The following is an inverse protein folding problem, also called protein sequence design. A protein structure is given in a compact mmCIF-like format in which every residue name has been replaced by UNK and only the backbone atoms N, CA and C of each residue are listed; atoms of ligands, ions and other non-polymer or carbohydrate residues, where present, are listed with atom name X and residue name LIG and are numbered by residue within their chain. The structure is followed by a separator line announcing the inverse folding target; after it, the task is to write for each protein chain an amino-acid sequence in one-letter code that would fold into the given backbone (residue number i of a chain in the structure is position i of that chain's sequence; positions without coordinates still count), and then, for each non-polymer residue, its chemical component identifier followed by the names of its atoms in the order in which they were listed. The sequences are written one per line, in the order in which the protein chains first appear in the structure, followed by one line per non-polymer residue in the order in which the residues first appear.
data_IF_670256193815
#
_entry.id   IF_670256193815
#
_cell.length_a   1.000
_cell.length_b   1.000
_cell.length_c   1.000
_cell.angle_alpha   90.00
_cell.angle_beta   90.00
_cell.angle_gamma   90.00
#
_symmetry.space_group_name_H-M   'P 1'
#
loop_
_entity.id
_entity.type
_entity.pdbx_description
1 polymer ?
#
# COMPACT_ATOMS: atom_id res chain seq x y z
N UNK A 1 58.48 -15.00 42.39
CA UNK A 1 57.47 -13.86 42.76
C UNK A 1 56.94 -13.57 41.31
N UNK A 2 55.35 -14.37 40.83
CA UNK A 2 55.11 -13.50 39.56
C UNK A 2 53.71 -12.87 40.14
N UNK A 3 54.04 -11.88 39.40
CA UNK A 3 52.71 -10.80 39.57
C UNK A 3 51.81 -11.00 38.37
N UNK A 4 50.33 -11.34 38.64
CA UNK A 4 49.61 -11.56 37.59
C UNK A 4 49.02 -10.23 37.07
N UNK A 5 48.96 -9.76 35.32
CA UNK A 5 48.55 -8.58 34.76
C UNK A 5 46.89 -8.69 34.90
N UNK A 6 46.38 -7.69 35.83
CA UNK A 6 45.06 -7.91 35.23
C UNK A 6 44.52 -7.27 34.08
N UNK A 7 43.76 -8.17 33.48
CA UNK A 7 43.71 -7.13 32.09
C UNK A 7 42.11 -6.83 31.77
N UNK A 8 41.95 -5.43 32.24
CA UNK A 8 40.29 -4.83 31.86
C UNK A 8 39.92 -5.13 30.91
N UNK A 9 39.10 -5.61 30.27
CA UNK A 9 38.52 -5.84 29.18
C UNK A 9 37.30 -4.72 29.04
N UNK A 10 37.52 -3.13 28.41
CA UNK A 10 36.77 -2.20 28.12
C UNK A 10 35.57 -3.25 27.78
N UNK A 11 34.72 -3.25 27.85
CA UNK A 11 33.16 -3.60 27.29
C UNK A 11 32.92 -2.26 26.75
N UNK A 12 32.65 -2.03 25.60
CA UNK A 12 31.94 -1.01 24.94
C UNK A 12 30.88 -1.71 24.52
N UNK A 13 29.89 -1.59 25.24
CA UNK A 13 27.96 -2.20 24.83
C UNK A 13 28.10 -1.11 23.95
N UNK A 14 27.46 -1.55 22.56
CA UNK A 14 26.93 -1.87 21.49
C UNK A 14 25.52 -0.95 21.63
N UNK A 15 24.98 0.13 22.05
CA UNK A 15 24.00 0.56 22.26
C UNK A 15 23.14 0.38 21.06
N UNK A 16 22.34 -0.92 20.34
CA UNK A 16 21.46 -0.75 19.47
C UNK A 16 20.17 -0.04 19.85
N UNK A 17 20.44 1.18 19.35
CA UNK A 17 19.11 1.93 19.02
C UNK A 17 17.96 1.36 18.35
N UNK A 18 16.77 0.95 18.88
CA UNK A 18 15.97 0.07 18.59
C UNK A 18 15.34 1.20 17.58
N UNK A 19 15.25 0.87 16.07
CA UNK A 19 13.76 1.99 15.87
C UNK A 19 12.36 1.18 15.51
N UNK A 20 11.38 2.44 15.17
CA UNK A 20 10.59 1.55 15.21
C UNK A 20 9.54 2.60 13.70
N UNK A 21 8.59 1.84 12.90
CA UNK A 21 8.18 2.02 11.40
C UNK A 21 7.08 3.10 12.29
N UNK A 22 6.75 4.27 11.71
CA UNK A 22 6.12 5.31 11.52
C UNK A 22 5.47 5.70 10.36
N UNK A 23 4.32 7.06 10.65
CA UNK A 23 4.02 7.31 9.40
C UNK A 23 4.76 8.85 9.56
N UNK A 24 5.44 9.39 8.30
CA UNK A 24 5.28 10.92 7.94
C UNK A 24 3.65 11.49 7.21
N UNK A 25 2.85 11.53 8.28
CA UNK A 25 1.66 11.72 7.59
C UNK A 25 1.33 13.28 6.24
N UNK A 26 2.11 13.92 6.86
CA UNK A 26 1.89 15.29 5.99
C UNK A 26 2.48 14.75 4.26
N UNK A 27 3.52 13.71 4.06
CA UNK A 27 3.95 13.09 2.96
C UNK A 27 3.16 12.42 2.29
N UNK A 28 2.30 11.38 3.33
CA UNK A 28 1.36 10.27 3.17
C UNK A 28 0.00 11.04 1.90
N UNK A 29 -0.58 12.27 2.73
CA UNK A 29 -1.55 12.81 2.38
C UNK A 29 -0.95 13.39 1.13
N UNK A 30 0.41 14.50 0.92
CA UNK A 30 0.23 14.62 -0.14
C UNK A 30 0.92 13.55 -1.41
N UNK A 31 1.24 12.32 -1.19
CA UNK A 31 1.37 11.73 -2.29
C UNK A 31 0.12 11.41 -2.58
N UNK A 32 -0.87 11.07 -1.57
CA UNK A 32 -2.67 10.95 -2.62
C UNK A 32 -3.16 11.71 -3.49
N UNK A 33 -2.70 13.10 -2.49
CA UNK A 33 -3.26 14.14 -3.45
C UNK A 33 -2.70 14.58 -4.94
N UNK A 34 -1.52 14.15 -4.83
CA UNK A 34 -0.82 14.50 -6.39
C UNK A 34 -0.81 13.11 -6.85
N UNK A 35 -1.74 11.99 -6.76
CA UNK A 35 -1.69 11.26 -7.96
C UNK A 35 -2.90 11.26 -8.66
N UNK A 36 -3.51 12.11 -9.40
CA UNK A 36 -4.76 12.10 -10.00
C UNK A 36 -4.43 10.88 -11.04
N UNK A 37 -3.98 10.41 -11.64
CA UNK A 37 -3.55 9.23 -12.86
C UNK A 37 -4.44 7.96 -12.16
N UNK A 38 -4.12 8.04 -10.88
CA UNK A 38 -4.32 6.52 -9.87
C UNK A 38 -5.99 6.55 -9.76
N UNK A 39 -6.29 7.68 -9.39
CA UNK A 39 -7.94 8.31 -9.02
C UNK A 39 -8.45 8.20 -10.32
N UNK A 40 -8.31 8.67 -11.51
CA UNK A 40 -9.10 8.48 -12.21
C UNK A 40 -8.91 6.97 -12.89
N UNK A 41 -8.14 6.38 -13.25
CA UNK A 41 -7.73 4.64 -13.82
C UNK A 41 -9.14 4.06 -12.94
N UNK A 42 -8.83 4.28 -11.75
CA UNK A 42 -9.67 3.28 -10.46
C UNK A 42 -11.38 4.04 -10.79
N UNK A 43 -11.41 5.31 -11.05
CA UNK A 43 -12.57 5.62 -11.10
C UNK A 43 -13.36 5.42 -12.95
N UNK A 44 -12.35 4.96 -13.51
CA UNK A 44 -13.07 4.63 -14.98
C UNK A 44 -13.06 2.99 -14.81
N UNK A 45 -12.26 2.17 -14.26
CA UNK A 45 -12.47 0.74 -13.62
C UNK A 45 -13.56 0.50 -13.10
N UNK A 46 -14.49 1.30 -12.26
CA UNK A 46 -15.58 0.95 -11.69
C UNK A 46 -16.92 1.52 -12.91
N UNK A 47 -16.61 2.42 -13.73
CA UNK A 47 -17.25 2.82 -14.32
C UNK A 47 -17.77 1.50 -15.28
N UNK A 48 -16.53 0.98 -16.15
CA UNK A 48 -16.62 -0.42 -16.95
C UNK A 48 -17.28 -1.53 -16.40
N UNK A 49 -17.02 -1.64 -15.02
CA UNK A 49 -17.75 -2.56 -14.53
C UNK A 49 -19.31 -2.44 -14.02
N UNK A 50 -19.62 -1.36 -14.42
CA UNK A 50 -21.67 -1.10 -14.24
C UNK A 50 -21.66 -0.75 -15.75
N UNK A 51 -21.11 -0.78 -16.64
CA UNK A 51 -21.50 -0.16 -17.76
C UNK A 51 -22.43 -1.22 -18.89
N UNK A 52 -23.37 -0.85 -19.29
CA UNK A 52 -24.34 -2.46 -20.12
C UNK A 52 -23.66 -2.47 -21.91
N UNK A 53 -22.37 -1.99 -21.44
CA UNK A 53 -21.60 -2.50 -22.77
C UNK A 53 -21.86 -4.13 -23.21
N UNK A 54 -21.62 -4.44 -24.36
CA UNK A 54 -20.87 -5.51 -24.89
C UNK A 54 -19.72 -6.12 -24.32
N UNK A 55 -20.02 -7.53 -23.96
CA UNK A 55 -18.67 -8.59 -22.87
C UNK A 55 -17.69 -8.20 -23.81
N UNK A 56 -17.21 -7.98 -25.09
CA UNK A 56 -16.07 -7.38 -25.18
C UNK A 56 -15.34 -6.69 -25.37
N UNK A 57 -16.46 -5.60 -25.39
CA UNK A 57 -15.92 -4.21 -25.45
C UNK A 57 -14.98 -3.99 -23.54
N UNK A 58 -16.50 -4.51 -22.83
CA UNK A 58 -15.58 -4.44 -21.14
C UNK A 58 -14.30 -5.09 -21.10
N UNK A 59 -14.62 -6.29 -21.62
CA UNK A 59 -12.95 -7.34 -21.57
C UNK A 59 -11.64 -5.99 -22.16
N UNK A 60 -12.04 -5.31 -23.24
CA UNK A 60 -10.84 -4.71 -24.21
C UNK A 60 -10.25 -3.29 -22.78
N UNK A 61 -11.61 -2.55 -22.81
CA UNK A 61 -11.14 -1.73 -21.74
C UNK A 61 -10.75 -2.21 -20.55
N UNK A 62 -11.21 -3.95 -19.77
CA UNK A 62 -10.34 -4.16 -18.55
C UNK A 62 -8.60 -4.37 -18.40
N UNK A 63 -8.60 -5.29 -19.72
CA UNK A 63 -7.11 -5.50 -20.08
C UNK A 63 -6.52 -3.93 -19.77
N UNK A 64 -6.77 -2.78 -20.72
CA UNK A 64 -5.91 -1.76 -20.58
C UNK A 64 -5.97 -1.02 -19.50
N UNK A 65 -7.44 -0.65 -18.64
CA UNK A 65 -7.30 -0.59 -17.38
C UNK A 65 -6.53 -0.94 -16.13
N UNK A 66 -6.77 -2.40 -16.10
CA UNK A 66 -6.03 -3.02 -15.34
C UNK A 66 -3.99 -3.15 -15.86
N UNK A 67 -4.04 -3.25 -16.51
CA UNK A 67 -2.57 -2.86 -16.46
C UNK A 67 -1.85 -1.16 -16.84
N UNK A 68 -2.85 -0.68 -16.74
CA UNK A 68 -2.72 0.82 -16.10
C UNK A 68 -2.43 0.85 -14.45
N UNK A 69 -3.60 0.00 -14.04
CA UNK A 69 -3.67 -0.14 -12.68
C UNK A 69 -2.42 -0.11 -11.64
N UNK A 70 -2.08 -1.23 -12.58
CA UNK A 70 -0.85 -2.16 -11.96
C UNK A 70 0.25 -0.94 -12.06
N UNK A 71 0.80 -0.41 -12.89
CA UNK A 71 1.59 0.29 -13.17
C UNK A 71 1.35 1.92 -12.15
N UNK A 72 0.68 1.92 -11.99
CA UNK A 72 0.18 3.40 -11.41
C UNK A 72 0.40 2.98 -9.64
N UNK A 73 -0.52 1.68 -9.19
CA UNK A 73 -0.23 1.31 -7.68
C UNK A 73 1.47 1.25 -7.66
N UNK A 74 1.69 0.58 -8.60
CA UNK A 74 3.13 0.17 -7.91
C UNK A 74 3.83 1.47 -8.11
N UNK A 75 3.88 2.46 -8.85
CA UNK A 75 4.35 3.36 -8.20
C UNK A 75 4.04 4.26 -6.97
N UNK A 76 2.53 4.22 -7.13
CA UNK A 76 2.10 4.52 -5.73
C UNK A 76 2.74 4.33 -4.39
N UNK A 77 3.13 3.12 -4.21
CA UNK A 77 3.15 2.16 -2.97
C UNK A 77 4.42 2.53 -2.78
N UNK A 78 5.39 2.69 -4.38
CA UNK A 78 6.93 3.00 -4.16
C UNK A 78 7.24 4.66 -3.09
N UNK A 79 6.27 5.31 -3.93
CA UNK A 79 6.26 7.11 -3.18
C UNK A 79 6.22 6.82 -1.66
N UNK A 80 4.60 6.08 -1.20
CA UNK A 80 4.47 5.90 0.23
C UNK A 80 5.57 5.04 1.44
N UNK A 81 6.28 3.57 0.29
CA UNK A 81 6.92 3.43 1.25
C UNK A 81 8.81 3.96 1.54
N UNK A 82 8.88 5.28 0.20
CA UNK A 82 10.26 5.29 0.34
C UNK A 82 9.91 6.62 1.19
N UNK A 83 8.50 7.49 1.25
CA UNK A 83 9.01 8.96 1.38
C UNK A 83 7.77 8.61 3.00
N UNK A 84 6.48 8.17 2.53
CA UNK A 84 5.72 7.98 3.76
C UNK A 84 6.03 7.37 5.24
N UNK A 85 6.65 6.22 4.76
CA UNK A 85 7.10 5.37 6.02
C UNK A 85 8.11 5.37 6.57
N UNK A 86 8.54 6.03 7.78
CA UNK A 86 9.81 6.47 8.42
C UNK A 86 10.23 5.53 9.57
N UNK A 87 11.31 4.95 9.40
CA UNK A 87 11.87 4.36 10.65
C UNK A 87 12.96 5.76 11.56
N UNK A 88 12.08 5.28 12.80
CA UNK A 88 11.98 6.44 13.65
C UNK A 88 12.86 5.88 15.35
N UNK A 89 13.85 6.51 16.03
CA UNK A 89 14.22 5.62 17.16
C UNK A 89 13.07 5.87 18.02
N UNK A 90 12.90 4.55 18.95
CA UNK A 90 12.00 4.03 20.12
C UNK A 90 11.33 4.84 20.83
N UNK A 91 12.64 5.67 21.69
CA UNK A 91 12.44 6.86 22.41
C UNK A 91 12.31 8.17 21.78
N UNK A 92 12.51 8.66 20.58
CA UNK A 92 11.61 9.83 20.10
C UNK A 92 10.52 9.82 20.51
N UNK A 93 10.48 10.84 21.65
CA UNK A 93 8.92 11.55 22.30
C UNK A 93 8.51 12.66 21.28
N UNK A 94 9.27 12.77 19.59
CA UNK A 94 8.56 13.55 18.77
C UNK A 94 7.34 13.44 18.74
N UNK A 95 6.46 14.22 19.20
CA UNK A 95 4.72 13.65 18.48
C UNK A 95 4.57 13.84 17.30
N UNK A 96 5.71 14.22 16.38
CA UNK A 96 5.31 14.31 14.89
C UNK A 96 5.70 12.76 13.86
N UNK A 97 5.28 11.40 14.47
CA UNK A 97 5.15 10.40 14.29
C UNK A 97 4.11 9.64 14.41
N UNK A 98 3.33 8.94 13.88
CA UNK A 98 2.61 7.97 14.49
C UNK A 98 2.92 6.71 13.97
N UNK A 99 2.72 5.44 15.06
CA UNK A 99 3.05 4.13 15.24
C UNK A 99 1.74 3.38 14.89
N UNK A 100 0.64 3.54 15.54
CA UNK A 100 -0.48 3.31 15.37
C UNK A 100 -1.68 4.20 15.66
N UNK A 101 -3.10 4.15 14.95
CA UNK A 101 -4.11 4.68 14.86
C UNK A 101 -4.70 5.02 16.70
N UNK A 102 -5.61 5.66 17.15
CA UNK A 102 -5.88 6.17 18.19
C UNK A 102 -6.39 5.04 19.25
N UNK A 103 -7.28 4.42 18.52
CA UNK A 103 -8.07 2.93 19.04
C UNK A 103 -7.12 1.58 19.41
N UNK A 104 -5.94 2.29 18.24
CA UNK A 104 -5.00 1.16 18.69
C UNK A 104 -5.03 -0.13 17.64
N UNK A 105 -6.39 -0.12 17.10
CA UNK A 105 -6.27 -1.49 15.73
C UNK A 105 -5.37 -1.39 14.81
N UNK A 106 -5.12 -0.17 13.85
CA UNK A 106 -4.26 0.07 12.57
C UNK A 106 -3.31 0.18 13.50
N UNK A 107 -1.64 -0.48 12.91
CA UNK A 107 -0.93 -0.33 12.96
C UNK A 107 0.03 -0.29 11.57
N UNK A 108 1.14 0.61 11.92
CA UNK A 108 1.70 0.89 10.65
C UNK A 108 2.71 0.06 9.88
N UNK A 109 2.92 -0.98 10.24
CA UNK A 109 3.75 -2.02 9.92
C UNK A 109 2.74 -2.97 9.26
N UNK A 110 1.89 -3.35 9.81
CA UNK A 110 0.08 -3.84 8.91
C UNK A 110 0.06 -2.93 7.78
N UNK A 111 -0.52 -2.04 8.11
CA UNK A 111 -0.66 -1.39 6.71
C UNK A 111 0.19 -1.24 5.83
N UNK A 112 1.30 -1.04 6.06
CA UNK A 112 2.57 -1.05 4.75
C UNK A 112 2.39 -2.15 4.34
N UNK A 113 2.54 -3.85 5.04
CA UNK A 113 2.51 -4.57 4.19
C UNK A 113 1.04 -5.13 3.39
N UNK A 114 0.35 -4.78 3.64
CA UNK A 114 -0.46 -4.61 2.49
C UNK A 114 -0.39 -4.24 1.47
N UNK A 115 0.72 -3.65 0.94
CA UNK A 115 0.79 -2.99 -0.56
C UNK A 115 1.31 -4.14 -1.51
N UNK A 116 2.31 -5.41 -0.71
CA UNK A 116 2.52 -6.49 -1.62
C UNK A 116 1.70 -7.59 -2.01
N UNK A 117 0.86 -7.82 -1.50
CA UNK A 117 -0.73 -8.67 -1.28
C UNK A 117 -1.68 -7.32 -2.57
N UNK A 118 -2.05 -5.79 -2.22
CA UNK A 118 -2.52 -5.54 -2.99
C UNK A 118 -1.95 -5.27 -4.79
N UNK A 119 -0.70 -5.66 -4.35
CA UNK A 119 -0.03 -5.14 -6.08
C UNK A 119 0.05 -6.51 -6.67
N UNK A 120 0.35 -7.52 -5.91
CA UNK A 120 0.01 -8.90 -6.56
C UNK A 120 -1.00 -9.42 -7.01
N UNK A 121 -2.59 -9.20 -6.32
CA UNK A 121 -3.58 -9.30 -6.68
C UNK A 121 -3.95 -7.89 -7.88
N UNK A 122 -3.85 -6.87 -7.90
CA UNK A 122 -3.83 -6.47 -9.37
C UNK A 122 -2.91 -7.14 -10.21
N UNK A 123 -1.69 -7.22 -10.07
CA UNK A 123 -1.20 -8.26 -11.40
C UNK A 123 -1.85 -9.15 -12.01
N UNK A 124 -2.46 -9.89 -10.77
CA UNK A 124 -3.26 -11.11 -11.80
C UNK A 124 -4.32 -10.80 -12.27
N UNK A 125 -5.15 -9.94 -11.75
CA UNK A 125 -6.06 -9.31 -12.29
C UNK A 125 -5.94 -8.84 -13.66
N UNK A 126 -4.71 -8.01 -13.81
CA UNK A 126 -4.34 -7.64 -15.22
C UNK A 126 -3.78 -8.76 -16.18
N UNK A 127 -3.28 -9.64 -15.46
CA UNK A 127 -2.62 -11.09 -16.46
C UNK A 127 -4.17 -11.80 -16.91
N UNK A 128 -4.87 -12.15 -15.55
CA UNK A 128 -6.16 -13.10 -16.44
C UNK A 128 -7.02 -11.87 -16.93
N UNK A 129 -6.79 -10.97 -17.27
CA UNK A 129 -7.63 -10.02 -18.19
C UNK A 129 -6.76 -10.27 -19.86
N UNK A 130 -5.70 -9.98 -19.65
CA UNK A 130 -4.55 -10.19 -20.67
C UNK A 130 -5.18 -11.73 -21.33
N UNK A 131 -5.35 -12.99 -20.72
CA UNK A 131 -5.71 -13.98 -21.16
C UNK A 131 -6.92 -13.81 -21.93
N UNK A 132 -7.63 -13.65 -21.25
CA UNK A 132 -8.93 -13.73 -21.83
C UNK A 132 -9.74 -12.73 -23.19
N UNK A 133 -8.65 -11.40 -23.58
CA UNK A 133 -8.41 -11.04 -24.35
C UNK A 133 -8.17 -11.72 -25.54
N UNK A 134 -6.59 -12.81 -25.45
CA UNK A 134 -5.96 -13.47 -26.30
C UNK A 134 -6.85 -14.59 -26.87
N UNK A 135 -7.57 -15.35 -25.77
CA UNK A 135 -8.25 -17.03 -26.19
C UNK A 135 -9.75 -16.61 -26.69
N UNK A 136 -9.42 -14.99 -26.78
CA UNK A 136 -11.85 -14.60 -26.90
C UNK A 136 -12.20 -14.89 -25.74
N UNK A 137 -13.29 -14.14 -25.10
CA UNK A 137 -13.75 -14.02 -24.23
C UNK A 137 -15.55 -14.31 -23.82
N UNK A 138 -15.99 -15.23 -23.01
CA UNK A 138 -17.08 -15.74 -22.96
C UNK A 138 -17.95 -14.65 -21.62
N UNK A 139 -18.67 -14.63 -22.00
CA UNK A 139 -19.70 -13.40 -20.85
C UNK A 139 -19.11 -13.58 -19.39
N UNK A 140 -19.61 -14.90 -19.06
CA UNK A 140 -19.28 -15.26 -17.76
C UNK A 140 -18.25 -15.18 -17.35
N UNK A 141 -17.16 -15.15 -18.39
CA UNK A 141 -15.35 -14.66 -17.74
C UNK A 141 -15.52 -13.38 -17.15
N UNK A 142 -15.81 -12.64 -18.05
CA UNK A 142 -16.15 -11.11 -18.17
C UNK A 142 -16.98 -10.79 -16.34
N UNK A 143 -17.65 -11.83 -15.96
CA UNK A 143 -18.62 -11.90 -14.67
C UNK A 143 -17.49 -11.78 -14.12
N UNK A 144 -16.84 -13.14 -13.83
CA UNK A 144 -15.75 -13.31 -12.84
C UNK A 144 -15.14 -11.99 -12.77
N UNK A 145 -14.43 -11.72 -13.86
CA UNK A 145 -13.40 -11.04 -13.52
C UNK A 145 -13.77 -9.65 -13.21
N UNK A 146 -14.72 -9.17 -13.70
CA UNK A 146 -15.59 -7.93 -13.01
C UNK A 146 -15.46 -8.22 -11.03
N UNK A 147 -16.35 -9.26 -10.88
CA UNK A 147 -16.38 -10.04 -9.31
C UNK A 147 -15.35 -9.74 -8.74
N UNK A 148 -14.28 -10.17 -9.72
CA UNK A 148 -12.54 -10.27 -9.33
C UNK A 148 -12.34 -8.76 -8.50
N UNK A 149 -12.20 -8.01 -9.46
CA UNK A 149 -12.51 -6.55 -9.21
C UNK A 149 -12.85 -5.84 -8.61
N UNK A 150 -13.94 -5.99 -7.84
CA UNK A 150 -15.04 -5.66 -7.12
C UNK A 150 -14.64 -5.78 -5.72
N UNK A 151 -14.04 -7.01 -5.70
CA UNK A 151 -13.53 -7.92 -4.26
C UNK A 151 -12.02 -6.95 -3.94
N UNK A 152 -11.22 -6.74 -4.77
CA UNK A 152 -9.68 -6.00 -4.88
C UNK A 152 -10.26 -4.80 -4.55
N UNK A 153 -11.09 -4.10 -5.00
CA UNK A 153 -11.90 -2.95 -4.93
C UNK A 153 -12.29 -2.97 -3.25
N UNK A 154 -13.11 -3.86 -2.70
CA UNK A 154 -13.13 -3.84 -1.22
C UNK A 154 -11.45 -3.20 -0.64
N UNK A 155 -10.71 -4.58 -0.70
CA UNK A 155 -9.39 -4.35 0.06
C UNK A 155 -8.45 -3.39 -0.06
N UNK A 156 -8.53 -2.65 -1.35
CA UNK A 156 -8.37 -1.46 -2.00
C UNK A 156 -8.98 -0.20 -0.56
N UNK A 157 -9.82 -0.12 -0.77
CA UNK A 157 -10.70 0.88 0.01
C UNK A 157 -10.36 0.57 1.68
N UNK A 158 -10.48 -0.53 2.00
CA UNK A 158 -9.74 -0.97 3.23
C UNK A 158 -8.44 -0.43 3.49
N UNK A 159 -7.72 -0.88 3.02
CA UNK A 159 -6.48 -0.26 3.44
C UNK A 159 -6.32 1.62 2.99
N UNK A 160 -7.54 1.92 2.34
CA UNK A 160 -6.90 3.28 2.26
C UNK A 160 -7.54 3.86 3.68
N UNK A 161 -8.82 2.96 4.06
CA UNK A 161 -8.99 3.42 5.51
C UNK A 161 -7.89 3.39 6.38
N UNK A 162 -7.23 2.72 6.78
CA UNK A 162 -6.22 1.94 7.30
C UNK A 162 -4.81 3.21 7.30
N UNK A 163 -4.77 3.79 6.01
CA UNK A 163 -3.62 5.33 5.92
C UNK A 163 -4.64 6.32 6.64
N UNK A 164 -5.61 6.61 6.15
CA UNK A 164 -6.11 7.58 6.21
C UNK A 164 -6.45 8.12 7.96
N UNK A 165 -6.81 6.71 8.60
CA UNK A 165 -7.04 6.89 10.43
C UNK A 165 -5.68 6.59 10.68
N UNK A 166 -4.33 6.80 9.92
CA UNK A 166 -2.98 6.92 10.49
C UNK A 166 -2.64 8.48 10.27
N UNK A 167 -3.12 8.92 9.01
CA UNK A 167 -3.11 10.55 8.92
C UNK A 167 -3.72 11.01 9.42
N UNK A 168 -4.91 10.56 9.80
CA UNK A 168 -6.03 11.66 10.80
C UNK A 168 -5.45 11.44 12.25
N UNK A 169 -5.26 10.40 13.00
CA UNK A 169 -4.31 10.74 13.99
C UNK A 169 -3.09 11.49 14.13
N UNK A 170 -2.20 11.78 13.47
CA UNK A 170 -1.35 12.91 13.28
C UNK A 170 -1.93 14.43 13.17
N UNK A 171 -2.77 14.46 12.29
CA UNK A 171 -3.79 15.95 12.02
C UNK A 171 -4.40 16.26 13.83
N UNK A 172 -4.76 15.47 14.51
CA UNK A 172 -5.44 15.97 15.65
C UNK A 172 -4.03 16.05 16.40
N UNK A 173 -3.32 15.81 16.61
CA UNK A 173 -2.40 15.84 17.61
C UNK A 173 -1.32 17.41 17.44
N UNK A 174 -1.37 18.51 16.61
CA UNK A 174 -0.67 18.96 16.59
C UNK A 174 -1.78 20.55 16.60
#
# INVERSE_FOLDING_TARGET
MVGILTNVANQTAVQTSSNQLAVNAAFLQEIKDSNPELWKTWYQLRQVCDSTDEPRQVAIKMVKLLDQLRDVIAMHFALEECYGYVEVPIDSKNGSFVCKSRDGVTDVNDTKTQHCALYLEASDLAEVAEEYQYRGVAAAQIQELVQRFRQFDEHWQAHERCENELIECFLEAI
#
